data_IF_474708626012
#
_entry.id   IF_474708626012
#
_cell.length_a   1.000
_cell.length_b   1.000
_cell.length_c   1.000
_cell.angle_alpha   90.00
_cell.angle_beta   90.00
_cell.angle_gamma   90.00
#
_symmetry.space_group_name_H-M   'P 1'
#
loop_
_entity.id
_entity.type
_entity.pdbx_description
1 polymer ?
#
# COMPACT_ATOMS: atom_id res chain seq x y z
N UNK A 1 13.54 -2.29 2.20
CA UNK A 1 14.22 -3.48 3.17
C UNK A 1 12.46 -3.55 3.68
N UNK A 2 12.45 -2.21 4.39
CA UNK A 2 11.56 -1.94 5.42
C UNK A 2 9.67 -1.95 5.48
N UNK A 3 9.65 -2.17 4.11
CA UNK A 3 8.20 -2.60 3.75
C UNK A 3 7.98 -4.16 3.43
N UNK A 4 8.85 -4.59 3.05
CA UNK A 4 8.85 -6.16 2.68
C UNK A 4 8.80 -6.56 4.33
N UNK A 5 9.35 -6.03 5.51
CA UNK A 5 9.52 -6.18 6.75
C UNK A 5 8.25 -6.00 7.70
N UNK A 6 7.67 -5.32 7.20
CA UNK A 6 6.70 -4.25 7.79
C UNK A 6 5.54 -5.20 7.36
N UNK A 7 5.52 -5.61 5.90
CA UNK A 7 4.08 -6.79 5.02
C UNK A 7 4.48 -8.06 6.01
N UNK A 8 5.66 -8.88 5.98
CA UNK A 8 5.84 -9.68 7.16
C UNK A 8 5.24 -9.61 8.65
N UNK A 9 5.44 -8.82 9.09
CA UNK A 9 5.28 -8.63 10.63
C UNK A 9 4.01 -8.05 10.56
N UNK A 10 3.12 -7.76 9.79
CA UNK A 10 1.61 -7.64 9.85
C UNK A 10 0.58 -9.13 9.65
N UNK A 11 1.35 -9.86 8.51
CA UNK A 11 0.95 -11.18 8.57
C UNK A 11 1.04 -12.04 9.65
N UNK A 12 2.10 -12.13 10.21
CA UNK A 12 2.36 -12.66 11.31
C UNK A 12 1.55 -12.55 12.88
N UNK A 13 1.10 -11.11 12.66
CA UNK A 13 0.41 -10.05 13.59
C UNK A 13 -1.04 -10.94 13.39
N UNK A 14 -1.54 -10.77 12.66
CA UNK A 14 -2.88 -11.27 11.63
C UNK A 14 -2.84 -13.00 12.09
N UNK A 15 -2.38 -13.82 11.48
CA UNK A 15 -2.08 -14.74 12.06
C UNK A 15 -2.17 -14.92 13.98
N UNK A 16 -1.26 -14.22 14.29
CA UNK A 16 -1.96 -15.01 16.18
C UNK A 16 -2.93 -14.42 16.63
N UNK A 17 -3.90 -12.93 16.10
CA UNK A 17 -5.01 -12.47 16.19
C UNK A 17 -6.32 -13.52 15.66
N UNK A 18 -5.74 -13.77 14.49
CA UNK A 18 -6.63 -15.43 14.36
C UNK A 18 -7.02 -16.71 15.23
N UNK A 19 -5.46 -16.77 15.44
CA UNK A 19 -4.98 -18.06 16.93
C UNK A 19 -6.19 -17.71 17.96
N UNK A 20 -5.72 -16.08 19.00
CA UNK A 20 -6.77 -15.77 19.90
C UNK A 20 -8.16 -15.55 19.49
N UNK A 21 -8.82 -15.69 18.20
CA UNK A 21 -10.25 -15.60 17.70
C UNK A 21 -10.86 -17.33 17.92
N UNK A 22 -9.90 -17.64 17.57
CA UNK A 22 -10.03 -19.43 17.49
C UNK A 22 -10.29 -20.13 18.78
N UNK A 23 -9.45 -19.22 19.75
CA UNK A 23 -9.61 -20.00 21.16
C UNK A 23 -10.40 -19.13 22.02
N UNK A 24 -11.09 -17.83 21.57
CA UNK A 24 -12.42 -17.28 22.12
C UNK A 24 -13.41 -17.91 21.49
N UNK A 25 -13.63 -18.60 20.41
CA UNK A 25 -14.49 -19.23 19.57
C UNK A 25 -14.94 -20.50 20.51
N UNK A 26 -13.53 -21.14 20.65
CA UNK A 26 -13.64 -22.44 21.54
C UNK A 26 -14.02 -22.52 23.04
N UNK A 27 -14.22 -21.46 23.57
CA UNK A 27 -14.10 -20.83 24.95
C UNK A 27 -15.68 -20.87 25.13
N UNK A 28 -15.86 -19.95 24.10
CA UNK A 28 -17.71 -19.28 23.91
C UNK A 28 -18.47 -21.02 23.74
N UNK A 29 -17.79 -21.59 23.01
CA UNK A 29 -18.49 -22.76 22.86
C UNK A 29 -18.37 -23.85 23.85
N UNK A 30 -17.64 -23.61 24.86
CA UNK A 30 -17.68 -24.63 26.27
C UNK A 30 -18.30 -24.32 27.11
N UNK A 31 -18.51 -22.90 27.50
CA UNK A 31 -19.54 -21.56 28.19
C UNK A 31 -20.75 -21.87 27.50
N UNK A 32 -21.22 -21.85 26.52
CA UNK A 32 -22.42 -22.33 26.45
C UNK A 32 -23.27 -23.94 26.66
N UNK A 33 -22.08 -24.83 26.40
CA UNK A 33 -22.14 -26.23 26.81
C UNK A 33 -22.88 -26.71 28.51
N UNK A 34 -21.69 -25.59 28.99
CA UNK A 34 -21.95 -25.56 30.32
C UNK A 34 -23.14 -24.67 30.95
N UNK A 35 -24.38 -24.34 30.09
CA UNK A 35 -25.35 -23.43 30.48
C UNK A 35 -25.54 -22.00 30.76
N UNK A 36 -23.95 -21.24 30.65
CA UNK A 36 -23.87 -20.08 31.58
C UNK A 36 -23.76 -19.20 30.49
N UNK A 37 -24.35 -19.38 29.50
CA UNK A 37 -24.55 -18.38 28.47
C UNK A 37 -25.66 -18.64 27.70
N UNK A 38 -26.61 -17.55 27.67
CA UNK A 38 -27.74 -17.77 27.05
C UNK A 38 -27.50 -17.77 25.33
N UNK A 39 -28.81 -18.41 24.59
CA UNK A 39 -28.27 -18.71 23.31
C UNK A 39 -28.32 -17.30 22.00
N UNK A 40 -29.02 -16.44 22.48
CA UNK A 40 -28.95 -15.34 21.77
C UNK A 40 -27.84 -14.67 21.95
N UNK A 41 -26.95 -14.60 23.31
CA UNK A 41 -25.94 -14.03 23.65
C UNK A 41 -25.05 -14.67 22.53
N UNK A 42 -24.64 -16.05 22.69
CA UNK A 42 -23.85 -17.05 21.72
C UNK A 42 -23.78 -16.22 20.39
N UNK A 43 -25.19 -16.47 19.80
CA UNK A 43 -25.43 -16.13 18.33
C UNK A 43 -24.38 -14.52 17.97
N UNK A 44 -24.75 -13.08 18.96
CA UNK A 44 -24.47 -12.46 18.67
C UNK A 44 -22.90 -12.15 18.80
N UNK A 45 -22.28 -13.16 19.46
CA UNK A 45 -20.74 -12.75 20.20
C UNK A 45 -20.27 -13.58 18.58
N UNK A 46 -20.41 -14.58 18.68
CA UNK A 46 -20.01 -15.58 17.43
C UNK A 46 -20.05 -15.55 16.40
N UNK A 47 -20.99 -14.60 15.93
CA UNK A 47 -21.43 -13.56 14.35
C UNK A 47 -20.25 -12.73 14.27
N UNK A 48 -19.67 -11.68 15.33
CA UNK A 48 -18.92 -10.98 15.86
C UNK A 48 -17.57 -11.48 15.28
N UNK A 49 -17.01 -12.71 15.94
CA UNK A 49 -15.56 -12.96 16.72
C UNK A 49 -15.53 -13.72 14.86
N UNK A 50 -16.46 -14.07 13.70
CA UNK A 50 -16.17 -14.87 12.62
C UNK A 50 -16.13 -14.04 11.48
N UNK A 51 -16.60 -12.19 12.14
CA UNK A 51 -16.99 -11.68 11.05
C UNK A 51 -15.20 -11.00 11.19
N UNK A 52 -14.71 -10.47 12.24
CA UNK A 52 -13.55 -10.10 12.43
C UNK A 52 -12.15 -11.45 12.25
N UNK A 53 -12.56 -12.72 12.14
CA UNK A 53 -11.78 -13.61 11.60
C UNK A 53 -11.82 -13.28 9.98
N UNK A 54 -13.04 -13.15 9.55
CA UNK A 54 -13.13 -12.99 7.95
C UNK A 54 -12.15 -11.82 7.92
N UNK A 55 -12.84 -10.84 8.31
CA UNK A 55 -12.10 -9.52 7.78
C UNK A 55 -10.17 -9.69 8.03
N UNK A 56 -10.00 -10.09 8.58
CA UNK A 56 -8.51 -10.59 8.59
C UNK A 56 -7.65 -11.32 7.20
N UNK A 57 -8.81 -12.79 7.37
CA UNK A 57 -8.32 -13.23 6.30
C UNK A 57 -8.52 -12.68 4.64
N UNK A 58 -9.29 -11.77 4.61
CA UNK A 58 -9.59 -10.97 3.56
C UNK A 58 -8.55 -9.78 3.60
N UNK A 59 -7.61 -9.14 4.71
CA UNK A 59 -6.42 -8.13 4.57
C UNK A 59 -5.51 -9.22 3.75
N UNK A 60 -4.97 -9.94 4.50
CA UNK A 60 -3.94 -11.02 4.23
C UNK A 60 -4.14 -11.68 2.61
N UNK A 61 -4.84 -11.87 2.12
CA UNK A 61 -5.32 -11.86 0.81
C UNK A 61 -5.22 -11.35 -0.07
N UNK A 62 -5.44 -10.27 0.64
CA UNK A 62 -5.36 -8.40 -0.66
C UNK A 62 -3.90 -8.33 -0.30
N UNK A 63 -3.40 -8.61 0.33
CA UNK A 63 -1.94 -7.74 0.74
C UNK A 63 -0.93 -8.92 -0.37
N UNK A 64 -1.22 -10.31 -0.39
CA UNK A 64 -0.48 -11.10 -0.91
C UNK A 64 -0.66 -11.06 -2.32
N UNK A 65 -1.76 -10.70 -2.98
CA UNK A 65 -2.32 -10.21 -4.10
C UNK A 65 -1.62 -8.68 -4.48
N UNK A 66 -1.74 -7.55 -3.81
CA UNK A 66 -1.17 -6.73 -4.25
C UNK A 66 0.58 -6.92 -3.94
N UNK A 67 1.10 -7.45 -3.30
CA UNK A 67 2.52 -7.54 -3.49
C UNK A 67 2.80 -8.64 -4.63
N UNK A 68 2.18 -9.00 -5.89
CA UNK A 68 2.54 -9.71 -6.79
C UNK A 68 1.56 -9.07 -7.92
N UNK A 69 0.75 -8.34 -7.71
CA UNK A 69 0.38 -7.35 -8.79
C UNK A 69 0.94 -6.51 -10.21
N UNK A 70 2.26 -6.28 -9.19
CA UNK A 70 3.30 -5.66 -10.22
C UNK A 70 4.29 -5.93 -10.67
N UNK A 71 4.31 -7.62 -10.34
CA UNK A 71 5.18 -8.26 -11.19
C UNK A 71 4.72 -8.73 -13.18
N UNK A 72 3.23 -8.80 -12.94
CA UNK A 72 3.24 -9.11 -14.49
C UNK A 72 3.30 -7.92 -15.41
N UNK A 73 2.50 -6.48 -15.21
CA UNK A 73 2.99 -5.50 -15.84
C UNK A 73 4.44 -5.50 -15.81
N UNK A 74 5.34 -6.12 -14.93
CA UNK A 74 6.93 -5.36 -14.85
C UNK A 74 7.44 -6.07 -15.74
N UNK A 75 7.18 -7.61 -16.11
CA UNK A 75 7.50 -8.59 -16.60
C UNK A 75 7.41 -8.44 -18.16
N UNK A 76 6.14 -7.84 -18.48
CA UNK A 76 5.30 -7.37 -19.87
C UNK A 76 6.19 -5.93 -19.98
N UNK A 77 6.69 -5.28 -19.64
CA UNK A 77 7.49 -3.98 -20.12
C UNK A 77 8.82 -4.24 -19.98
N UNK A 78 9.12 -5.48 -19.59
CA UNK A 78 10.50 -6.02 -19.89
C UNK A 78 10.98 -6.28 -21.15
N UNK A 79 9.61 -7.52 -21.58
CA UNK A 79 9.61 -8.07 -22.96
C UNK A 79 9.42 -7.36 -24.03
N UNK A 80 8.89 -6.40 -23.87
CA UNK A 80 8.36 -5.40 -24.35
C UNK A 80 9.23 -4.60 -24.63
N UNK A 81 10.79 -3.72 -24.11
CA UNK A 81 11.43 -3.18 -24.04
C UNK A 81 12.93 -3.65 -24.81
N UNK A 82 13.05 -5.27 -24.59
CA UNK A 82 13.60 -6.04 -25.41
C UNK A 82 13.19 -6.26 -27.11
N UNK A 83 11.96 -6.14 -27.27
CA UNK A 83 11.58 -6.20 -28.71
C UNK A 83 11.53 -4.70 -29.22
N UNK A 84 11.44 -3.85 -28.73
CA UNK A 84 12.01 -2.33 -29.14
C UNK A 84 13.08 -2.15 -29.79
N UNK A 85 13.72 -3.00 -29.65
CA UNK A 85 15.56 -2.17 -30.44
C UNK A 85 15.14 -3.09 -31.62
N UNK A 86 14.26 -4.65 -31.69
CA UNK A 86 13.86 -5.02 -33.71
C UNK A 86 13.09 -4.06 -33.95
N UNK A 87 11.95 -4.14 -33.52
CA UNK A 87 10.47 -3.25 -34.00
C UNK A 87 10.97 -1.60 -34.23
N UNK A 88 12.49 -1.33 -34.01
CA UNK A 88 13.36 0.11 -34.60
C UNK A 88 13.87 -0.63 -35.88
N UNK A 89 14.82 -1.40 -35.68
CA UNK A 89 15.21 -1.66 -36.68
C UNK A 89 14.14 -2.19 -38.06
N UNK A 90 13.14 -3.07 -37.73
CA UNK A 90 12.49 -3.45 -38.63
C UNK A 90 12.02 -2.57 -39.75
N UNK A 91 11.23 -3.00 -40.73
CA UNK A 91 10.62 -2.08 -41.95
C UNK A 91 9.16 -1.68 -41.33
N UNK A 92 8.75 -2.01 -41.05
CA UNK A 92 6.96 -1.60 -40.26
C UNK A 92 7.09 -0.64 -39.86
N UNK A 93 6.40 0.16 -40.77
CA UNK A 93 5.99 1.55 -39.68
C UNK A 93 4.73 1.70 -38.46
N UNK A 94 4.19 0.59 -39.14
CA UNK A 94 2.96 0.63 -38.13
C UNK A 94 2.94 0.59 -36.77
N UNK A 95 4.33 -0.85 -36.23
CA UNK A 95 4.53 -1.24 -34.95
C UNK A 95 5.35 0.21 -34.53
N UNK A 96 6.43 0.72 -35.55
CA UNK A 96 7.19 1.96 -34.79
C UNK A 96 6.23 3.10 -34.47
N UNK A 97 4.78 3.60 -34.82
CA UNK A 97 3.81 4.54 -34.50
C UNK A 97 3.10 3.85 -33.51
N UNK A 98 2.94 2.52 -33.21
CA UNK A 98 2.47 1.98 -31.97
C UNK A 98 3.32 2.45 -30.70
N UNK A 99 4.55 1.97 -31.08
CA UNK A 99 5.91 1.58 -30.18
C UNK A 99 6.36 3.41 -29.60
N UNK A 100 6.09 4.31 -30.32
CA UNK A 100 6.26 5.74 -30.28
C UNK A 100 5.42 6.74 -29.62
N UNK A 101 3.62 5.93 -29.44
CA UNK A 101 2.68 6.06 -28.70
C UNK A 101 2.73 5.88 -27.05
N UNK A 102 3.53 4.26 -27.12
CA UNK A 102 3.32 3.47 -25.90
C UNK A 102 4.59 4.33 -25.13
N UNK A 103 5.55 4.77 -25.64
CA UNK A 103 6.87 5.42 -24.98
C UNK A 103 6.68 6.80 -24.57
N UNK A 104 6.66 7.28 -26.04
CA UNK A 104 6.21 9.18 -25.12
C UNK A 104 5.01 9.72 -24.97
N UNK A 105 3.71 9.00 -25.21
CA UNK A 105 3.12 9.08 -24.53
C UNK A 105 2.13 10.47 -25.71
N UNK A 106 1.21 11.38 -24.88
CA UNK A 106 1.35 12.85 -25.98
C UNK A 106 2.11 13.72 -25.81
N UNK A 107 3.48 13.38 -25.35
CA UNK A 107 4.68 14.35 -25.08
C UNK A 107 5.12 14.83 -26.27
N UNK A 108 5.34 14.49 -27.56
CA UNK A 108 5.61 14.70 -29.09
C UNK A 108 5.30 15.74 -29.63
N UNK A 109 6.74 16.69 -29.33
CA UNK A 109 7.04 17.73 -30.15
C UNK A 109 7.78 17.83 -31.67
N UNK A 110 7.26 18.68 -32.82
CA UNK A 110 7.14 18.73 -34.12
C UNK A 110 8.51 20.06 -33.74
N UNK A 111 9.93 19.82 -33.66
CA UNK A 111 11.05 20.62 -33.85
C UNK A 111 11.84 20.17 -35.07
N UNK A 112 11.83 21.77 -35.99
CA UNK A 112 13.18 21.05 -37.10
C UNK A 112 12.46 19.60 -38.21
N UNK A 113 10.87 19.68 -38.50
CA UNK A 113 10.81 19.10 -39.31
C UNK A 113 10.75 17.65 -39.11
N UNK A 114 11.44 17.13 -37.53
CA UNK A 114 11.48 16.30 -37.04
C UNK A 114 10.28 16.00 -35.76
N UNK A 115 9.98 14.21 -35.37
CA UNK A 115 9.14 14.68 -33.98
C UNK A 115 10.48 14.49 -33.47
N UNK A 116 9.99 15.27 -32.19
CA UNK A 116 11.24 14.74 -31.01
C UNK A 116 10.41 14.61 -29.66
N UNK A 117 10.59 13.43 -28.37
CA UNK A 117 9.92 13.28 -27.82
C UNK A 117 10.75 13.19 -26.26
N UNK A 118 10.34 13.56 -25.54
CA UNK A 118 11.47 13.13 -24.37
C UNK A 118 10.50 11.68 -24.15
N UNK A 119 11.17 10.79 -23.24
CA UNK A 119 10.14 9.35 -22.98
C UNK A 119 9.69 9.73 -21.41
N UNK A 120 8.47 9.12 -21.57
CA UNK A 120 7.63 9.49 -20.07
C UNK A 120 8.32 8.63 -18.96
N UNK A 121 9.30 8.80 -18.59
CA UNK A 121 10.17 7.95 -17.53
C UNK A 121 9.04 7.91 -16.20
N UNK A 122 8.67 6.44 -16.39
CA UNK A 122 7.70 6.97 -15.20
C UNK A 122 8.33 6.61 -13.58
N UNK A 123 9.95 6.37 -13.59
CA UNK A 123 10.29 6.53 -12.48
C UNK A 123 10.87 8.25 -12.32
N UNK A 124 10.32 9.07 -12.94
CA UNK A 124 10.80 10.55 -12.96
C UNK A 124 10.16 10.93 -12.06
N UNK A 125 8.98 10.49 -11.35
CA UNK A 125 8.00 11.38 -10.06
C UNK A 125 8.63 10.33 -8.93
N UNK A 126 9.21 9.00 -8.79
CA UNK A 126 10.03 8.77 -7.49
C UNK A 126 11.64 9.50 -7.29
N UNK A 127 11.71 9.64 -8.38
CA UNK A 127 13.44 10.63 -8.93
C UNK A 127 13.01 12.09 -8.16
N UNK A 128 12.07 12.70 -8.33
CA UNK A 128 11.75 14.23 -8.37
C UNK A 128 10.96 14.42 -6.68
N UNK A 129 10.67 12.83 -6.21
CA UNK A 129 10.11 12.90 -5.17
C UNK A 129 11.44 12.56 -4.21
N UNK A 130 12.48 12.32 -3.99
CA UNK A 130 13.58 11.74 -3.55
C UNK A 130 14.60 12.94 -3.34
N UNK A 131 14.31 13.89 -5.01
CA UNK A 131 15.26 14.94 -4.66
C UNK A 131 14.45 16.22 -3.53
N UNK A 132 13.00 16.23 -3.54
CA UNK A 132 12.42 17.15 -2.85
C UNK A 132 12.10 16.85 -1.72
N UNK A 133 12.45 15.51 -1.42
CA UNK A 133 12.64 15.06 0.16
C UNK A 133 13.76 15.42 0.54
N UNK A 134 15.04 15.19 -0.10
CA UNK A 134 16.37 15.63 0.41
C UNK A 134 16.61 17.37 0.63
N UNK A 135 15.34 17.94 0.02
CA UNK A 135 16.04 19.23 0.52
C UNK A 135 14.76 19.90 1.12
N UNK A 136 13.97 19.27 1.72
CA UNK A 136 13.21 19.25 3.33
C UNK A 136 13.25 18.70 4.08
N UNK A 137 13.12 19.83 5.35
CA UNK A 137 13.30 19.99 6.20
C UNK A 137 12.53 18.50 6.90
N UNK A 138 13.61 17.17 7.71
CA UNK A 138 13.04 15.88 7.95
C UNK A 138 11.34 15.92 8.70
N UNK A 139 11.29 16.92 9.72
CA UNK A 139 10.11 16.86 9.89
C UNK A 139 8.59 17.33 9.16
N UNK A 140 9.23 17.24 7.93
CA UNK A 140 7.71 17.34 6.83
C UNK A 140 7.73 16.20 6.10
N UNK A 141 8.71 15.56 6.13
CA UNK A 141 8.46 13.94 5.19
C UNK A 141 8.64 12.80 6.34
N UNK A 142 8.83 12.44 7.91
CA UNK A 142 8.41 12.10 8.60
C UNK A 142 7.19 12.79 9.28
N UNK A 143 6.34 11.54 10.14
CA UNK A 143 5.50 11.49 10.81
C UNK A 143 6.32 11.36 12.16
N UNK A 144 5.90 12.51 12.72
CA UNK A 144 6.07 11.71 14.67
C UNK A 144 6.12 10.52 15.03
N UNK A 145 6.97 9.49 15.80
CA UNK A 145 6.60 8.69 16.54
C UNK A 145 4.71 8.47 17.64
N UNK A 146 4.87 10.13 17.50
CA UNK A 146 3.36 10.08 18.26
C UNK A 146 2.79 11.04 17.08
N UNK A 147 1.43 9.75 16.92
CA UNK A 147 0.29 10.09 16.09
C UNK A 147 0.11 11.43 16.65
N UNK A 148 -1.09 11.58 15.63
CA UNK A 148 -1.89 13.37 15.75
C UNK A 148 -3.20 13.06 17.04
N UNK A 149 -2.66 12.29 18.26
CA UNK A 149 -3.69 12.31 19.37
C UNK A 149 -2.72 13.43 19.88
N UNK A 150 -3.96 14.33 21.13
CA UNK A 150 -3.15 15.39 21.41
C UNK A 150 -2.65 14.33 23.06
N UNK A 151 -1.01 14.81 23.25
CA UNK A 151 -0.81 14.24 24.52
C UNK A 151 -1.87 14.53 25.62
N UNK A 152 -2.21 13.60 26.40
CA UNK A 152 -2.73 14.33 27.39
C UNK A 152 -2.02 14.28 28.48
N UNK A 153 -1.46 15.61 28.70
CA UNK A 153 -1.04 16.48 29.41
C UNK A 153 -1.30 16.28 30.82
N UNK A 154 -1.60 15.29 31.85
CA UNK A 154 -2.09 15.22 33.10
C UNK A 154 -1.72 16.60 34.06
N UNK A 155 -2.61 17.69 33.86
CA UNK A 155 -2.48 18.72 35.51
C UNK A 155 -0.99 18.94 35.82
N UNK A 156 -0.99 20.33 35.72
CA UNK A 156 -1.12 21.29 36.70
C UNK A 156 -0.81 22.46 36.13
N UNK A 157 -0.77 23.98 36.76
CA UNK A 157 -2.05 24.58 37.21
C UNK A 157 -1.65 25.93 36.42
N UNK A 158 -2.68 26.60 35.94
CA UNK A 158 -2.64 28.36 35.47
C UNK A 158 -1.29 29.33 35.85
N UNK A 159 -0.94 30.12 35.35
CA UNK A 159 -0.55 30.89 35.44
C UNK A 159 -0.71 31.88 33.85
N UNK A 160 -1.42 32.68 34.51
CA UNK A 160 -2.24 33.82 33.36
C UNK A 160 -0.68 35.02 33.39
N UNK A 161 -0.21 35.41 32.34
CA UNK A 161 -0.05 36.16 32.30
C UNK A 161 0.00 36.98 30.72
N UNK A 162 -0.75 38.38 30.98
CA UNK A 162 -1.39 38.98 29.51
C UNK A 162 -0.36 40.09 29.74
N UNK A 163 0.03 40.72 28.94
CA UNK A 163 0.33 42.33 28.28
C UNK A 163 1.98 41.91 28.32
N UNK A 164 2.91 42.92 27.62
CA UNK A 164 2.53 44.07 26.37
C UNK A 164 2.74 43.83 25.37
#
# INVERSE_FOLDING_TARGET
>A
MKSAQAVSAFVQEAGMRIKVITQKLQRLLDGYLEQDIDREIYRIEKAKLLSEKKSLEEQNIKLEQKQNDWLEPMENWINYAQNIEKIARDSNLLDKKVAAKEIFGSNLRLASRALRGEPQNQWAALRAAREMASKKSESRVLVDDAGFEPATFATCPVRFWWAV
#
